data_IF_736059451414
#
_entry.id   IF_736059451414
#
_cell.length_a   1.000
_cell.length_b   1.000
_cell.length_c   1.000
_cell.angle_alpha   90.00
_cell.angle_beta   90.00
_cell.angle_gamma   90.00
#
_symmetry.space_group_name_H-M   'P 1'
#
loop_
_entity.id
_entity.type
_entity.pdbx_description
1 polymer ?
#
# COMPACT_ATOMS: atom_id res chain seq x y z
N UNK A 1 -19.36 10.79 -12.00
CA UNK A 1 -18.40 10.04 -11.81
C UNK A 1 -17.31 10.49 -11.92
N UNK A 2 -16.09 10.52 -11.26
CA UNK A 2 -14.93 10.51 -11.91
C UNK A 2 -14.35 10.30 -13.25
N UNK A 3 -13.89 10.86 -14.25
CA UNK A 3 -13.54 9.59 -15.23
C UNK A 3 -12.61 9.21 -14.82
N UNK A 4 -11.10 9.55 -14.00
CA UNK A 4 -10.37 9.11 -13.86
C UNK A 4 -10.04 8.01 -12.62
N UNK A 5 -10.04 7.00 -12.23
CA UNK A 5 -9.90 5.97 -11.43
C UNK A 5 -8.75 6.35 -10.26
N UNK A 6 -9.46 7.40 -9.56
CA UNK A 6 -8.22 8.08 -8.14
C UNK A 6 -7.82 7.22 -7.47
N UNK A 7 -8.52 6.01 -6.60
CA UNK A 7 -8.16 4.90 -5.69
C UNK A 7 -7.65 4.05 -6.39
N UNK A 8 -7.98 3.61 -7.09
CA UNK A 8 -7.58 2.73 -7.97
C UNK A 8 -6.16 2.86 -8.33
N UNK A 9 -6.02 3.92 -8.76
CA UNK A 9 -4.52 4.54 -9.22
C UNK A 9 -3.49 4.56 -8.25
N UNK A 10 -4.27 5.28 -6.63
CA UNK A 10 -3.35 5.17 -5.34
C UNK A 10 -2.89 4.04 -4.63
N UNK A 11 -3.52 2.76 -5.49
CA UNK A 11 -3.54 1.55 -4.75
C UNK A 11 -2.45 0.82 -6.09
N UNK A 12 -2.18 1.07 -7.38
CA UNK A 12 -1.77 0.32 -8.36
C UNK A 12 -0.10 0.92 -8.19
N UNK A 13 0.23 2.26 -7.77
CA UNK A 13 1.66 3.18 -7.82
C UNK A 13 2.02 2.28 -7.05
N UNK A 14 1.94 1.80 -5.84
CA UNK A 14 3.10 1.34 -4.60
C UNK A 14 3.27 0.02 -5.33
N UNK A 15 2.66 -0.68 -6.12
CA UNK A 15 2.41 -2.23 -6.29
C UNK A 15 3.70 -1.83 -7.90
N UNK A 16 2.92 -0.98 -8.65
CA UNK A 16 4.22 -1.04 -9.96
C UNK A 16 5.56 -0.51 -9.42
N UNK A 17 5.79 0.17 -8.74
CA UNK A 17 7.09 0.77 -7.97
C UNK A 17 7.78 -0.40 -7.11
N UNK A 18 7.37 -1.19 -6.33
CA UNK A 18 7.45 -2.78 -6.07
C UNK A 18 8.13 -3.58 -7.42
N UNK A 19 7.37 -3.68 -8.21
CA UNK A 19 7.48 -4.72 -9.36
C UNK A 19 8.72 -4.28 -10.01
N UNK A 20 9.42 -2.75 -10.12
CA UNK A 20 10.17 -2.10 -10.63
C UNK A 20 11.74 -2.30 -10.11
N UNK A 21 11.42 -2.87 -8.25
CA UNK A 21 13.15 -2.72 -7.51
C UNK A 21 13.79 -4.04 -8.48
N UNK A 22 13.48 -5.06 -8.65
CA UNK A 22 14.28 -6.20 -8.65
C UNK A 22 14.97 -5.86 -10.50
N UNK A 23 14.36 -4.99 -10.96
CA UNK A 23 14.91 -4.46 -12.33
C UNK A 23 16.60 -3.48 -12.25
N UNK A 24 15.82 -2.67 -11.26
CA UNK A 24 17.01 -1.72 -10.49
C UNK A 24 18.76 -2.15 -10.62
N UNK A 25 19.32 -1.55 -11.25
CA UNK A 25 20.80 -1.66 -11.01
C UNK A 25 21.23 -1.31 -9.56
N UNK A 26 21.58 -2.28 -8.82
CA UNK A 26 21.99 -1.76 -7.08
C UNK A 26 22.83 -2.45 -6.66
N UNK A 27 24.34 -2.30 -6.94
CA UNK A 27 25.54 -3.00 -6.37
C UNK A 27 25.63 -2.81 -4.69
N UNK A 28 25.22 -1.63 -4.24
CA UNK A 28 25.44 -1.14 -3.11
C UNK A 28 24.12 -1.16 -2.15
N UNK A 29 22.69 -1.39 -2.34
CA UNK A 29 22.07 -1.04 -1.96
C UNK A 29 21.08 0.49 -1.76
N UNK A 30 22.11 1.62 -2.47
CA UNK A 30 21.28 2.62 -2.19
C UNK A 30 20.35 3.19 -2.85
N UNK A 31 20.78 2.72 -4.38
CA UNK A 31 19.51 2.99 -5.39
C UNK A 31 18.33 2.72 -4.76
N UNK A 32 18.00 1.59 -4.98
CA UNK A 32 16.58 0.84 -4.06
C UNK A 32 16.38 1.84 -2.89
N UNK A 33 17.45 2.01 -1.85
CA UNK A 33 16.59 2.69 -0.64
C UNK A 33 15.81 4.23 -1.03
N UNK A 34 16.82 4.17 -2.03
CA UNK A 34 16.43 5.87 -2.80
C UNK A 34 15.30 6.21 -3.42
N UNK A 35 14.81 4.84 -4.43
CA UNK A 35 14.19 5.00 -5.20
C UNK A 35 12.32 4.55 -4.44
N UNK A 36 12.50 3.40 -3.87
CA UNK A 36 12.05 2.92 -2.31
C UNK A 36 11.15 4.43 -1.45
N UNK A 37 12.03 5.29 -1.42
CA UNK A 37 11.71 6.33 -0.11
C UNK A 37 11.20 7.77 -1.21
N UNK A 38 11.72 7.67 -2.46
CA UNK A 38 10.79 8.62 -3.49
C UNK A 38 10.05 7.93 -4.14
N UNK A 39 9.13 6.50 -4.02
CA UNK A 39 8.04 6.39 -4.56
C UNK A 39 7.37 6.62 -3.25
N UNK A 40 7.82 6.41 -2.35
CA UNK A 40 7.08 6.36 -0.64
C UNK A 40 6.20 8.13 -0.68
N UNK A 41 7.27 9.34 -0.78
CA UNK A 41 6.95 10.61 -1.08
C UNK A 41 6.24 10.41 -2.27
N UNK A 42 6.40 10.13 -3.42
CA UNK A 42 5.35 10.52 -4.51
C UNK A 42 3.61 9.88 -4.36
N UNK A 43 4.02 9.02 -3.50
CA UNK A 43 2.14 8.51 -3.20
C UNK A 43 1.77 9.17 -2.04
N UNK A 44 2.23 9.50 -1.33
CA UNK A 44 2.01 10.31 -0.12
C UNK A 44 1.90 11.69 -0.89
N UNK A 45 2.19 12.16 -1.64
CA UNK A 45 1.93 13.63 -2.01
C UNK A 45 1.07 13.23 -2.99
N UNK A 46 0.51 12.06 -3.80
CA UNK A 46 -0.89 11.27 -4.58
C UNK A 46 -1.66 11.37 -3.49
N UNK A 47 -2.00 11.19 -2.81
CA UNK A 47 -2.76 11.00 -1.58
C UNK A 47 -3.39 12.28 -0.82
N UNK A 48 -2.46 13.06 -0.82
CA UNK A 48 -2.56 14.60 -0.32
C UNK A 48 -3.46 15.43 -1.09
N UNK A 49 -3.03 15.28 -2.51
CA UNK A 49 -3.64 16.04 -3.78
C UNK A 49 -4.72 14.99 -3.92
N UNK A 50 -4.91 14.24 -3.85
CA UNK A 50 -6.39 13.72 -3.84
C UNK A 50 -7.36 14.14 -2.89
N UNK A 51 -6.80 14.25 -1.85
CA UNK A 51 -7.44 14.65 -0.46
C UNK A 51 -8.04 15.99 -0.32
N UNK A 52 -6.95 17.10 -1.18
CA UNK A 52 -7.30 18.39 -0.96
C UNK A 52 -8.09 18.62 -2.74
N UNK A 53 -7.78 17.93 -3.49
CA UNK A 53 -8.46 18.80 -4.85
C UNK A 53 -10.17 17.90 -4.96
N UNK A 54 -10.00 15.94 -4.83
CA UNK A 54 -10.81 15.29 -5.47
C UNK A 54 -12.07 15.36 -4.24
N UNK A 55 -11.55 15.42 -2.57
CA UNK A 55 -12.42 14.91 -1.52
C UNK A 55 -13.10 16.53 -1.14
N UNK A 56 -14.72 16.23 -1.01
CA UNK A 56 -15.36 17.06 -0.24
C UNK A 56 -15.46 16.47 1.04
N UNK A 57 -14.86 17.21 1.82
CA UNK A 57 -14.93 17.25 3.94
C UNK A 57 -16.67 17.74 4.24
N UNK A 58 -17.37 17.92 3.57
CA UNK A 58 -18.36 17.87 3.91
C UNK A 58 -19.75 17.64 3.44
N UNK A 59 -19.06 16.61 2.42
CA UNK A 59 -20.01 15.45 1.92
C UNK A 59 -20.05 14.16 2.80
N UNK A 60 -21.08 13.57 3.49
CA UNK A 60 -20.83 12.73 4.55
C UNK A 60 -21.12 11.45 3.89
N UNK A 61 -21.51 11.36 2.20
CA UNK A 61 -21.60 10.28 1.43
C UNK A 61 -20.43 9.77 0.80
N UNK A 62 -20.34 8.38 0.34
CA UNK A 62 -19.01 8.05 -0.28
C UNK A 62 -18.65 8.17 -1.43
N UNK A 63 -17.70 8.66 -1.42
CA UNK A 63 -16.81 9.52 -2.32
C UNK A 63 -15.77 8.65 -3.07
N UNK A 64 -15.32 8.75 -4.20
CA UNK A 64 -14.26 8.57 -5.68
C UNK A 64 -14.44 7.15 -5.81
N UNK A 65 -15.76 6.84 -5.87
CA UNK A 65 -16.23 5.24 -6.09
C UNK A 65 -15.63 4.81 -7.34
N UNK A 66 -14.68 3.77 -7.57
CA UNK A 66 -14.12 3.03 -8.70
C UNK A 66 -15.07 1.56 -8.52
N UNK A 67 -15.68 1.20 -9.21
CA UNK A 67 -16.47 -0.08 -9.21
C UNK A 67 -16.50 -0.71 -10.81
N UNK A 68 -16.03 -1.87 -10.89
CA UNK A 68 -15.39 -3.10 -11.75
C UNK A 68 -15.73 -4.02 -11.38
N UNK A 69 -17.16 -5.19 -11.91
CA UNK A 69 -16.85 -6.50 -12.55
C UNK A 69 -15.96 -7.52 -12.12
N UNK A 70 -15.18 -7.91 -11.26
CA UNK A 70 -13.97 -8.61 -11.49
C UNK A 70 -14.26 -10.04 -11.50
N UNK A 71 -14.99 -10.79 -10.71
CA UNK A 71 -15.22 -12.52 -10.94
C UNK A 71 -16.75 -12.21 -10.51
N UNK A 72 -17.94 -12.34 -11.89
CA UNK A 72 -19.26 -12.23 -11.36
C UNK A 72 -19.95 -13.69 -10.94
N UNK A 73 -18.99 -14.87 -11.12
CA UNK A 73 -19.36 -16.13 -10.82
C UNK A 73 -19.24 -16.02 -9.45
N UNK A 74 -18.80 -15.48 -8.74
CA UNK A 74 -18.68 -15.60 -6.83
C UNK A 74 -18.98 -14.21 -6.32
N UNK A 75 -19.52 -13.03 -7.33
CA UNK A 75 -20.04 -12.22 -6.90
C UNK A 75 -18.98 -11.13 -6.68
N UNK A 76 -17.73 -11.09 -7.03
CA UNK A 76 -16.43 -10.36 -6.27
C UNK A 76 -16.33 -9.36 -7.27
N UNK A 77 -16.63 -8.21 -6.98
CA UNK A 77 -16.25 -6.30 -7.75
C UNK A 77 -15.06 -5.83 -6.91
N UNK A 78 -13.96 -5.22 -8.02
CA UNK A 78 -13.44 -3.99 -7.36
C UNK A 78 -14.31 -3.18 -7.31
N UNK A 79 -14.36 -2.98 -5.88
CA UNK A 79 -15.08 -1.67 -5.60
C UNK A 79 -14.50 -1.25 -4.49
N UNK A 80 -14.00 -0.10 -5.02
CA UNK A 80 -13.47 1.17 -3.87
C UNK A 80 -14.27 2.27 -3.21
N UNK A 81 -13.93 2.89 -2.70
CA UNK A 81 -14.61 3.96 -2.40
C UNK A 81 -14.00 4.83 -0.89
N UNK A 82 -13.72 6.20 -0.68
CA UNK A 82 -13.61 7.05 0.59
C UNK A 82 -15.02 7.53 1.20
N UNK A 83 -14.96 7.48 2.64
CA UNK A 83 -15.55 8.39 3.22
C UNK A 83 -14.96 8.95 4.26
N UNK A 84 -15.48 9.55 5.24
CA UNK A 84 -14.98 10.93 6.13
C UNK A 84 -14.07 10.08 7.37
N UNK A 85 -14.47 8.42 7.32
CA UNK A 85 -13.33 7.98 8.20
C UNK A 85 -12.05 7.42 7.27
N UNK A 86 -12.25 6.36 5.99
CA UNK A 86 -11.42 5.88 5.53
C UNK A 86 -10.09 6.84 4.91
N UNK A 87 -11.05 8.02 4.53
CA UNK A 87 -9.58 9.42 3.89
C UNK A 87 -8.89 9.72 5.16
N UNK A 88 -9.19 10.05 6.41
CA UNK A 88 -8.01 10.41 7.04
C UNK A 88 -6.88 9.16 7.46
N UNK A 89 -7.18 7.83 7.66
CA UNK A 89 -6.69 6.56 7.74
C UNK A 89 -5.43 6.30 6.31
N UNK A 90 -6.20 6.84 5.25
CA UNK A 90 -5.50 6.31 4.04
C UNK A 90 -3.83 7.62 3.89
N UNK A 91 -4.60 9.11 4.61
CA UNK A 91 -3.31 9.94 4.59
C UNK A 91 -2.39 9.50 5.99
N UNK A 92 -2.97 9.04 7.05
CA UNK A 92 -2.13 8.42 7.80
C UNK A 92 -0.76 7.51 7.91
N UNK A 93 -1.94 6.13 6.69
CA UNK A 93 -1.11 5.09 6.11
C UNK A 93 0.10 5.95 5.49
N UNK A 94 0.12 6.73 4.42
CA UNK A 94 0.90 6.90 3.84
C UNK A 94 1.91 7.80 4.27
N UNK A 95 1.53 8.53 5.24
CA UNK A 95 2.72 9.31 6.38
C UNK A 95 3.55 8.28 6.87
N UNK A 96 2.88 7.11 8.01
CA UNK A 96 3.34 6.18 8.39
C UNK A 96 4.44 5.62 7.41
N UNK A 97 3.63 5.33 6.45
CA UNK A 97 4.40 4.07 5.90
C UNK A 97 5.67 4.95 5.18
N UNK A 98 5.42 6.03 4.82
CA UNK A 98 6.28 6.73 4.36
C UNK A 98 8.01 7.36 5.18
N UNK A 99 7.50 7.38 6.08
CA UNK A 99 8.36 7.46 8.07
C UNK A 99 9.12 6.16 7.96
N UNK A 100 8.09 5.16 7.98
CA UNK A 100 9.02 3.91 8.11
C UNK A 100 9.81 3.03 6.94
N UNK A 101 9.75 3.71 5.99
CA UNK A 101 10.40 3.39 4.58
C UNK A 101 11.58 4.53 5.18
N UNK A 102 11.73 5.72 5.14
CA UNK A 102 13.04 6.33 5.66
C UNK A 102 13.93 5.67 7.44
N UNK A 103 12.90 5.26 8.15
CA UNK A 103 13.47 4.71 9.44
C UNK A 103 14.58 3.41 8.95
N UNK A 104 13.95 2.37 8.07
CA UNK A 104 14.63 1.48 7.45
C UNK A 104 15.71 2.10 6.49
N UNK A 105 16.54 3.00 6.67
CA UNK A 105 17.84 3.57 6.26
C UNK A 105 19.15 2.45 6.29
N UNK A 106 19.05 1.78 7.28
CA UNK A 106 20.05 0.78 7.74
C UNK A 106 19.91 -0.35 7.51
N UNK A 107 18.86 -0.68 6.35
CA UNK A 107 19.02 -2.06 6.57
C UNK A 107 19.80 -2.62 5.67
N UNK A 108 20.51 -3.14 5.44
CA UNK A 108 21.18 -3.90 4.92
C UNK A 108 21.46 -5.66 4.02
N UNK A 109 20.79 -6.05 4.75
CA UNK A 109 20.51 -7.96 4.41
C UNK A 109 19.42 -7.78 3.61
N UNK A 110 19.55 -8.00 2.10
CA UNK A 110 18.53 -8.35 1.11
C UNK A 110 17.85 -6.77 0.87
N UNK A 111 18.47 -5.60 0.64
CA UNK A 111 17.69 -4.02 0.57
C UNK A 111 16.84 -4.69 -0.79
N UNK A 112 16.56 -5.24 -1.36
CA UNK A 112 15.91 -5.11 -2.62
C UNK A 112 14.18 -5.87 -2.05
N UNK A 113 14.55 -6.88 -1.52
CA UNK A 113 13.08 -7.87 -0.93
C UNK A 113 12.63 -6.98 -0.23
N UNK A 114 13.51 -6.11 1.11
CA UNK A 114 12.94 -5.41 2.28
C UNK A 114 12.08 -4.39 1.47
N UNK A 115 12.58 -3.54 0.38
CA UNK A 115 11.89 -2.06 -0.05
C UNK A 115 10.60 -2.79 -0.82
N UNK A 116 10.68 -3.54 -1.37
CA UNK A 116 9.60 -4.55 -2.12
C UNK A 116 8.36 -4.47 -1.22
N UNK A 117 8.67 -5.68 -0.37
CA UNK A 117 7.53 -6.10 0.58
C UNK A 117 7.04 -4.29 1.02
N UNK A 118 8.10 -3.69 1.59
CA UNK A 118 7.42 -2.39 2.06
C UNK A 118 6.23 -1.78 1.02
N UNK A 119 6.78 -1.60 -0.31
CA UNK A 119 5.44 -1.21 -1.37
C UNK A 119 4.71 -1.74 -1.17
N UNK A 120 4.52 -3.31 -0.96
CA UNK A 120 3.33 -3.99 -1.25
C UNK A 120 2.35 -3.95 -0.16
N UNK A 121 3.10 -3.98 0.88
CA UNK A 121 2.72 -3.82 1.87
C UNK A 121 1.54 -2.26 2.28
N UNK A 122 2.58 -1.18 1.69
CA UNK A 122 1.59 -0.11 1.47
C UNK A 122 0.22 0.09 0.45
N UNK A 123 0.59 -0.68 -0.61
CA UNK A 123 -1.03 -0.56 -1.48
C UNK A 123 -1.84 -1.28 -0.75
N UNK A 124 -1.13 -2.56 -0.36
CA UNK A 124 -2.58 -3.18 0.37
C UNK A 124 -2.86 -2.80 1.84
N UNK A 125 -2.30 -1.71 2.95
CA UNK A 125 -2.75 -1.43 3.84
C UNK A 125 -3.68 0.34 2.98
N UNK A 126 -3.87 0.64 1.94
CA UNK A 126 -4.38 1.73 1.51
C UNK A 126 -5.78 0.66 0.96
N UNK A 127 -5.11 -0.15 0.42
CA UNK A 127 -6.94 -0.77 -0.40
C UNK A 127 -7.56 -1.77 0.33
N UNK A 128 -7.33 -2.05 1.64
CA UNK A 128 -7.69 -2.53 3.00
C UNK A 128 -9.09 -1.32 3.68
N UNK A 129 -8.00 0.12 3.38
CA UNK A 129 -9.02 0.90 4.21
C UNK A 129 -10.16 1.66 2.99
N UNK A 130 -10.11 1.15 1.34
CA UNK A 130 -10.61 1.77 0.64
C UNK A 130 -11.47 0.57 0.10
N UNK A 131 -11.28 -0.57 0.46
CA UNK A 131 -12.23 -1.97 0.10
C UNK A 131 -13.81 -1.89 0.53
N UNK A 132 -14.88 -1.51 -0.51
CA UNK A 132 -16.43 -1.43 -0.46
C UNK A 132 -16.97 -2.77 -0.52
N UNK A 133 -16.20 -3.84 -1.23
CA UNK A 133 -16.96 -5.04 -1.18
C UNK A 133 -16.37 -6.47 -0.08
N UNK A 134 -16.99 -7.13 0.26
CA UNK A 134 -16.50 -8.03 1.51
C UNK A 134 -15.81 -8.64 1.28
N UNK A 135 -16.12 -9.70 0.27
CA UNK A 135 -15.10 -10.61 -0.61
C UNK A 135 -13.49 -9.85 -0.61
N UNK A 136 -13.97 -8.94 -1.07
CA UNK A 136 -12.62 -8.20 -1.49
C UNK A 136 -11.54 -7.40 -0.71
N UNK A 137 -12.17 -6.47 0.23
CA UNK A 137 -11.63 -6.33 1.60
C UNK A 137 -10.80 -7.62 2.68
N UNK A 138 -11.23 -8.89 2.37
CA UNK A 138 -11.02 -10.12 2.78
C UNK A 138 -9.49 -10.02 2.13
N UNK A 139 -9.77 -10.33 1.38
CA UNK A 139 -8.53 -10.48 0.01
C UNK A 139 -7.78 -9.96 0.02
N UNK A 140 -7.66 -8.61 0.45
CA UNK A 140 -7.04 -7.68 0.28
C UNK A 140 -5.86 -7.88 1.94
N UNK A 141 -6.81 -8.19 3.00
CA UNK A 141 -6.20 -7.73 4.41
C UNK A 141 -5.71 -9.25 4.01
N UNK A 142 -5.76 -10.60 3.90
CA UNK A 142 -4.73 -11.64 3.88
C UNK A 142 -3.52 -11.37 2.78
N UNK A 143 -4.21 -10.12 1.54
CA UNK A 143 -2.65 -9.99 0.92
C UNK A 143 -1.74 -9.25 2.07
N UNK A 144 -1.72 -7.95 2.59
CA UNK A 144 -1.22 -7.86 3.46
C UNK A 144 -0.58 -8.74 4.47
N UNK A 145 -0.88 -9.59 5.37
CA UNK A 145 -0.10 -10.75 5.96
C UNK A 145 1.26 -10.94 5.09
N UNK A 146 1.43 -11.99 3.78
CA UNK A 146 2.42 -11.95 3.32
C UNK A 146 3.65 -11.34 3.76
N UNK A 147 3.62 -9.70 3.26
CA UNK A 147 4.59 -9.32 3.72
C UNK A 147 4.96 -9.00 4.66
N UNK A 148 3.91 -9.29 5.97
CA UNK A 148 4.37 -8.61 7.36
C UNK A 148 5.04 -10.13 7.48
N UNK A 149 4.47 -11.16 7.46
CA UNK A 149 4.82 -12.60 7.64
C UNK A 149 6.64 -12.79 7.39
N UNK A 150 7.06 -12.32 6.00
CA UNK A 150 8.04 -12.14 5.54
C UNK A 150 9.38 -11.17 6.15
N UNK A 151 8.48 -10.20 6.23
CA UNK A 151 9.19 -9.16 7.17
C UNK A 151 9.75 -9.33 8.40
N UNK A 152 9.02 -9.82 9.12
CA UNK A 152 9.22 -10.70 10.48
C UNK A 152 10.10 -11.78 10.33
N UNK A 153 9.75 -12.65 10.02
CA UNK A 153 10.79 -13.91 9.38
C UNK A 153 12.04 -13.67 8.86
N UNK A 154 12.56 -12.62 8.15
CA UNK A 154 13.95 -12.66 7.65
C UNK A 154 14.60 -11.14 8.66
N UNK A 155 13.81 -10.26 8.66
CA UNK A 155 14.62 -8.96 9.51
C UNK A 155 14.02 -8.87 11.15
N UNK A 156 13.12 -9.72 11.60
CA UNK A 156 13.11 -10.02 12.86
C UNK A 156 14.40 -10.06 14.11
N UNK A 157 13.86 -10.23 15.16
CA UNK A 157 14.74 -10.91 16.25
C UNK A 157 15.20 -11.82 16.85
N UNK A 158 15.72 -12.59 17.59
CA UNK A 158 16.00 -14.12 17.74
C UNK A 158 15.11 -15.03 17.28
N UNK A 159 14.05 -14.86 18.45
CA UNK A 159 12.75 -15.84 17.75
C UNK A 159 11.93 -15.09 16.55
N UNK A 160 12.69 -14.66 16.17
CA UNK A 160 11.57 -14.20 14.61
C UNK A 160 10.60 -15.41 13.62
N UNK A 161 11.48 -16.57 13.57
CA UNK A 161 10.76 -17.41 12.75
C UNK A 161 9.21 -17.96 13.54
N UNK A 162 9.45 -18.06 14.94
CA UNK A 162 8.33 -18.44 15.94
C UNK A 162 7.59 -17.81 16.20
N UNK A 163 7.69 -16.19 15.81
CA UNK A 163 6.98 -14.87 15.99
C UNK A 163 6.16 -14.87 14.99
N UNK A 164 6.72 -15.09 13.43
CA UNK A 164 5.92 -14.80 12.50
C UNK A 164 4.70 -15.52 12.02
N UNK A 165 5.21 -17.10 12.66
CA UNK A 165 4.11 -18.04 12.51
C UNK A 165 3.26 -18.37 13.54
N UNK A 166 2.95 -17.08 14.15
CA UNK A 166 2.22 -17.12 15.34
C UNK A 166 1.28 -16.07 15.17
N UNK A 167 2.08 -14.75 14.19
CA UNK A 167 1.29 -13.73 13.74
C UNK A 167 -0.02 -14.24 12.64
#
# INVERSE_FOLDING_TARGET
MSEFPWLTAIIAFPLIAALAIPVLPDPDGKTVRLYALGAGILEFCFIIYTFTTQYDVNNPSLQLVDRYSWVPQIGLNWSMGVDGLSMPLVVLTGFVTTLATFAAWNIKIKPRLFYSLMLVMYSAQIAVFLAQDLLLFFMLWELELVPVYLIISIWGGAQRLYAATKF
#
